data_IF_045111126492
#
_entry.id   IF_045111126492
#
_cell.length_a   1.000
_cell.length_b   1.000
_cell.length_c   1.000
_cell.angle_alpha   90.00
_cell.angle_beta   90.00
_cell.angle_gamma   90.00
#
_symmetry.space_group_name_H-M   'P 1'
#
loop_
_entity.id
_entity.type
_entity.pdbx_description
1 polymer ?
#
# COMPACT_ATOMS: atom_id res chain seq x y z
N UNK A 1 1.04 13.69 -18.96
CA UNK A 1 1.15 11.94 -18.98
C UNK A 1 2.02 11.02 -18.03
N UNK A 2 2.88 11.97 -17.62
CA UNK A 2 3.87 11.57 -17.08
C UNK A 2 3.69 10.92 -15.66
N UNK A 3 2.81 11.39 -14.94
CA UNK A 3 2.55 10.13 -13.75
C UNK A 3 1.30 9.06 -14.21
N UNK A 4 1.01 8.70 -15.62
CA UNK A 4 0.90 7.85 -16.17
C UNK A 4 1.88 6.43 -16.41
N UNK A 5 2.63 7.19 -17.36
CA UNK A 5 3.95 6.48 -17.26
C UNK A 5 4.92 5.52 -16.41
N UNK A 6 5.12 6.80 -15.47
CA UNK A 6 5.29 6.69 -14.23
C UNK A 6 5.35 5.06 -13.16
N UNK A 7 3.64 5.16 -13.61
CA UNK A 7 2.60 4.34 -12.64
C UNK A 7 2.67 2.68 -13.73
N UNK A 8 2.65 2.69 -15.23
CA UNK A 8 2.58 1.69 -15.75
C UNK A 8 4.18 0.92 -15.73
N UNK A 9 5.04 1.71 -15.50
CA UNK A 9 6.87 0.95 -14.81
C UNK A 9 7.00 0.73 -13.71
N UNK A 10 6.18 0.40 -13.18
CA UNK A 10 6.08 0.11 -11.76
C UNK A 10 6.77 1.63 -10.54
N UNK A 11 6.59 2.84 -11.18
CA UNK A 11 7.21 3.32 -10.49
C UNK A 11 5.64 3.66 -9.32
N UNK A 12 6.41 3.98 -8.10
CA UNK A 12 5.25 4.41 -7.22
C UNK A 12 5.92 5.61 -6.33
N UNK A 13 5.22 6.20 -5.29
CA UNK A 13 5.36 7.30 -4.17
C UNK A 13 6.43 6.77 -3.15
N UNK A 14 7.47 7.49 -2.82
CA UNK A 14 8.43 6.99 -2.06
C UNK A 14 7.64 6.80 -0.62
N UNK A 15 8.43 6.35 0.71
CA UNK A 15 7.91 6.22 1.35
C UNK A 15 7.92 7.90 2.53
N UNK A 16 6.90 8.22 3.20
CA UNK A 16 6.73 9.86 3.76
C UNK A 16 7.51 9.73 5.15
N UNK A 17 8.39 10.56 5.31
CA UNK A 17 8.85 10.90 6.44
C UNK A 17 8.43 10.32 7.95
N UNK A 18 7.35 10.92 7.67
CA UNK A 18 6.32 10.31 9.05
C UNK A 18 5.47 9.03 9.41
N UNK A 19 5.83 8.74 8.04
CA UNK A 19 4.73 7.20 8.00
C UNK A 19 6.03 6.04 8.43
N UNK A 20 5.08 5.28 9.38
CA UNK A 20 5.52 3.94 9.60
C UNK A 20 5.59 3.16 8.86
N UNK A 21 6.96 2.08 8.74
CA UNK A 21 7.42 0.90 7.55
C UNK A 21 5.97 -0.01 7.18
N UNK A 22 5.39 -0.03 8.04
CA UNK A 22 4.15 -1.04 8.24
C UNK A 22 3.00 -0.85 7.35
N UNK A 23 2.57 0.69 7.69
CA UNK A 23 1.72 1.50 6.82
C UNK A 23 2.32 1.69 5.08
N UNK A 24 3.40 1.56 5.41
CA UNK A 24 3.53 1.99 3.83
C UNK A 24 3.79 0.76 3.23
N UNK A 25 4.28 -0.47 3.49
CA UNK A 25 4.02 -1.53 3.16
C UNK A 25 2.75 -2.12 2.56
N UNK A 26 1.99 -1.68 3.93
CA UNK A 26 0.33 -1.91 2.91
C UNK A 26 -0.26 -0.77 1.72
N UNK A 27 0.39 0.10 1.71
CA UNK A 27 0.26 1.01 0.56
C UNK A 27 1.01 0.32 -0.65
N UNK A 28 2.19 -0.36 -0.35
CA UNK A 28 2.43 -0.79 -1.78
C UNK A 28 1.91 -1.99 -2.12
N UNK A 29 1.20 -3.00 -0.75
CA UNK A 29 0.23 -4.11 -1.27
C UNK A 29 -0.83 -3.57 -2.46
N UNK A 30 -1.65 -2.37 -1.75
CA UNK A 30 -3.11 -1.85 -2.46
C UNK A 30 -2.01 -1.37 -3.82
N UNK A 31 -1.08 -0.96 -3.39
CA UNK A 31 -0.27 -0.28 -5.45
C UNK A 31 -0.17 -1.52 -6.01
N UNK A 32 -0.01 -2.99 -6.00
CA UNK A 32 0.05 -3.74 -6.62
C UNK A 32 -0.40 -3.65 -8.55
N UNK A 33 0.86 -4.19 -9.36
CA UNK A 33 0.37 -3.80 -10.51
C UNK A 33 -0.75 -4.38 -11.14
N UNK A 34 -0.67 -5.61 -11.27
CA UNK A 34 -1.86 -6.86 -11.26
C UNK A 34 -2.89 -6.40 -9.95
N UNK A 35 -4.46 -6.01 -10.52
CA UNK A 35 -5.14 -5.64 -9.62
C UNK A 35 -5.77 -7.18 -8.78
N UNK A 36 -5.61 -8.00 -9.41
CA UNK A 36 -5.78 -9.55 -8.65
C UNK A 36 -4.35 -9.61 -7.19
N UNK A 37 -3.89 -9.28 -7.28
CA UNK A 37 -2.66 -8.90 -6.33
C UNK A 37 -2.79 -7.99 -5.18
N UNK A 38 -3.75 -7.37 -4.99
CA UNK A 38 -4.44 -5.74 -4.35
C UNK A 38 -5.07 -6.98 -2.68
N UNK A 39 -4.85 -6.69 -1.68
CA UNK A 39 -5.62 -7.11 -0.50
C UNK A 39 -7.28 -6.96 -0.75
N UNK A 40 -8.09 -7.40 -0.63
CA UNK A 40 -9.11 -7.12 -0.34
C UNK A 40 -9.76 -6.32 0.76
N UNK A 41 -10.55 -5.33 0.91
CA UNK A 41 -11.28 -4.52 1.75
C UNK A 41 -11.15 -5.21 3.22
N UNK A 42 -11.65 -6.37 3.28
CA UNK A 42 -11.71 -7.07 4.32
C UNK A 42 -10.75 -7.39 5.09
N UNK A 43 -9.57 -7.79 4.00
CA UNK A 43 -8.13 -8.03 4.57
C UNK A 43 -7.43 -6.79 4.96
N UNK A 44 -7.58 -5.50 4.40
CA UNK A 44 -7.27 -4.87 5.19
C UNK A 44 -7.72 -4.74 6.46
N UNK A 45 -9.11 -4.48 6.62
CA UNK A 45 -9.73 -4.52 7.85
C UNK A 45 -9.05 -4.96 8.81
N UNK A 46 -9.23 -6.17 8.99
CA UNK A 46 -8.51 -7.37 9.60
C UNK A 46 -6.85 -6.73 10.13
N UNK A 47 -6.13 -6.41 8.72
CA UNK A 47 -4.93 -6.14 9.05
C UNK A 47 -4.84 -4.96 10.31
N UNK A 48 -5.92 -3.70 10.08
CA UNK A 48 -5.48 -2.32 10.93
C UNK A 48 -6.00 -3.09 12.29
N UNK A 49 -7.03 -3.53 12.50
CA UNK A 49 -7.43 -4.14 13.55
C UNK A 49 -6.32 -4.39 14.81
N UNK A 50 -5.70 -5.75 13.94
CA UNK A 50 -4.10 -6.15 14.61
C UNK A 50 -3.46 -4.78 14.93
N UNK A 51 -3.48 -3.91 14.25
CA UNK A 51 -2.37 -2.92 14.67
C UNK A 51 -2.83 -2.15 15.99
N UNK A 52 -3.93 -1.71 15.97
CA UNK A 52 -4.53 -0.94 17.06
C UNK A 52 -4.40 -2.04 18.30
N UNK A 53 -5.02 -3.32 18.01
CA UNK A 53 -4.64 -3.95 19.38
C UNK A 53 -3.12 -4.11 20.52
N UNK A 54 -1.85 -4.07 18.96
CA UNK A 54 -0.41 -3.62 19.27
C UNK A 54 0.16 -2.76 20.09
N UNK A 55 -0.54 -1.63 19.88
CA UNK A 55 0.02 -0.47 20.61
C UNK A 55 -0.76 0.23 21.54
#
# INVERSE_FOLDING_TARGET
>A
KATIDMISKGGRMTQPEECPKSYYDIMLQCWKQRPEERPTFESLHNTFEDYTVNT
#
